data_IF_963830047848
#
_entry.id   IF_963830047848
#
_cell.length_a   1.000
_cell.length_b   1.000
_cell.length_c   1.000
_cell.angle_alpha   90.00
_cell.angle_beta   90.00
_cell.angle_gamma   90.00
#
_symmetry.space_group_name_H-M   'P 1'
#
loop_
_entity.id
_entity.type
_entity.pdbx_description
1 polymer ?
#
# COMPACT_ATOMS: atom_id res chain seq x y z
N UNK A 1 -11.01 -12.41 -17.78
CA UNK A 1 -9.88 -12.79 -17.42
C UNK A 1 -10.05 -13.94 -16.59
N UNK A 2 -8.82 -14.57 -16.37
CA UNK A 2 -8.86 -15.76 -15.69
C UNK A 2 -8.18 -14.95 -13.85
N UNK A 3 -8.77 -16.03 -12.91
CA UNK A 3 -8.83 -15.32 -11.65
C UNK A 3 -7.78 -15.66 -10.67
N UNK A 4 -6.82 -16.66 -11.53
CA UNK A 4 -5.62 -16.65 -11.25
C UNK A 4 -4.91 -15.53 -11.44
N UNK A 5 -5.22 -14.42 -12.22
CA UNK A 5 -4.49 -13.00 -12.18
C UNK A 5 -4.67 -12.56 -11.05
N UNK A 6 -6.41 -12.46 -10.28
CA UNK A 6 -6.48 -11.55 -9.33
C UNK A 6 -5.77 -11.64 -7.69
N UNK A 7 -6.18 -11.76 -7.03
CA UNK A 7 -5.84 -11.59 -5.53
C UNK A 7 -5.31 -13.03 -4.93
N UNK A 8 -4.01 -12.68 -4.67
CA UNK A 8 -3.03 -14.00 -3.63
C UNK A 8 -3.00 -14.00 -2.45
N UNK A 9 -3.21 -12.63 -1.95
CA UNK A 9 -3.49 -12.24 -0.07
C UNK A 9 -4.07 -10.59 -0.33
N UNK A 10 -3.91 -10.57 1.38
CA UNK A 10 -3.65 -8.84 1.52
C UNK A 10 -2.24 -9.40 2.16
N UNK A 11 -2.05 -7.67 1.14
CA UNK A 11 -0.25 -7.45 1.20
C UNK A 11 -0.01 -6.58 2.70
N UNK A 12 -0.38 -5.75 2.70
CA UNK A 12 -0.70 -4.84 4.15
C UNK A 12 -1.86 -4.02 4.26
N UNK A 13 -1.74 -3.48 5.46
CA UNK A 13 -2.84 -2.32 5.86
C UNK A 13 -1.97 -1.44 5.99
N UNK A 14 -2.14 -0.35 5.03
CA UNK A 14 -1.07 0.92 5.45
C UNK A 14 -2.15 2.39 6.45
N UNK A 15 -1.13 2.53 7.51
CA UNK A 15 -2.03 3.30 8.34
C UNK A 15 -1.10 4.28 8.42
N UNK A 16 -1.33 5.51 8.95
CA UNK A 16 -1.13 7.05 8.76
C UNK A 16 -0.42 7.36 9.54
N UNK A 17 0.86 7.75 9.99
CA UNK A 17 1.17 8.72 11.72
C UNK A 17 2.15 9.53 11.40
N UNK A 18 1.52 10.64 11.91
CA UNK A 18 2.69 11.74 12.12
C UNK A 18 3.80 11.87 11.95
N UNK A 19 4.49 10.93 12.85
CA UNK A 19 5.64 10.18 13.49
C UNK A 19 6.08 8.92 13.53
N UNK A 20 7.20 8.61 12.90
CA UNK A 20 7.69 7.13 12.81
C UNK A 20 8.45 7.06 14.00
N UNK A 21 9.06 8.29 14.62
CA UNK A 21 10.15 8.01 15.55
C UNK A 21 9.19 7.80 16.90
N UNK A 22 7.38 8.43 16.97
CA UNK A 22 6.75 7.49 17.90
C UNK A 22 5.97 6.89 18.01
N UNK A 23 5.76 6.28 16.49
CA UNK A 23 4.78 5.29 16.54
C UNK A 23 5.10 3.77 15.93
N UNK A 24 6.69 3.71 16.03
CA UNK A 24 7.44 2.38 15.86
C UNK A 24 7.29 1.98 17.09
N UNK A 25 7.82 2.78 18.00
CA UNK A 25 7.99 2.07 19.49
C UNK A 25 6.64 1.45 19.88
N UNK A 26 5.35 2.35 19.54
CA UNK A 26 4.37 2.14 19.91
C UNK A 26 4.06 0.83 19.41
N UNK A 27 3.84 0.57 18.23
CA UNK A 27 3.69 -0.98 17.47
C UNK A 27 4.54 -1.79 17.58
N UNK A 28 5.83 -1.74 18.60
CA UNK A 28 6.72 -2.84 18.48
C UNK A 28 5.91 -3.41 19.94
N UNK A 29 5.78 -2.64 21.04
CA UNK A 29 5.13 -2.88 22.07
C UNK A 29 4.18 -3.56 22.34
N UNK A 30 3.00 -2.96 21.41
CA UNK A 30 1.65 -3.43 20.72
C UNK A 30 1.79 -5.24 20.20
N UNK A 31 2.35 -5.23 19.15
CA UNK A 31 2.71 -6.42 18.44
C UNK A 31 4.01 -7.50 18.90
N UNK A 32 4.52 -6.68 20.48
CA UNK A 32 5.57 -7.56 20.36
C UNK A 32 7.04 -8.04 19.51
N UNK A 33 7.02 -7.67 18.78
CA UNK A 33 7.74 -7.56 17.79
C UNK A 33 8.43 -6.62 17.47
N UNK A 34 10.26 -6.44 16.79
CA UNK A 34 10.60 -5.12 16.68
C UNK A 34 9.84 -4.90 15.27
N UNK A 35 10.37 -3.66 14.48
CA UNK A 35 10.12 -3.67 13.42
C UNK A 35 10.89 -4.04 12.33
N UNK A 36 10.33 -4.42 11.32
CA UNK A 36 11.18 -5.20 10.33
C UNK A 36 12.14 -4.57 9.12
N UNK A 37 11.67 -3.46 8.92
CA UNK A 37 12.05 -2.40 7.57
C UNK A 37 11.78 -1.03 7.86
N UNK A 38 12.56 -0.32 7.14
CA UNK A 38 12.25 0.80 6.92
C UNK A 38 12.41 1.45 5.61
N UNK A 39 11.85 2.31 5.21
CA UNK A 39 12.14 2.53 3.46
C UNK A 39 11.46 3.93 2.95
N UNK A 40 12.34 4.93 2.74
CA UNK A 40 11.82 6.16 2.02
C UNK A 40 11.33 5.62 0.22
N UNK A 41 10.17 6.40 0.14
CA UNK A 41 9.03 5.83 -1.10
C UNK A 41 9.16 6.99 -1.88
N UNK A 42 10.07 7.52 -2.24
CA UNK A 42 10.15 9.03 -2.73
C UNK A 42 9.40 9.58 -3.67
N UNK A 43 8.89 8.85 -4.29
CA UNK A 43 7.49 9.03 -5.79
C UNK A 43 6.49 9.47 -4.53
N UNK A 44 6.35 8.86 -3.81
CA UNK A 44 5.20 9.06 -2.83
C UNK A 44 5.34 10.22 -1.71
N UNK A 45 6.52 10.42 -1.55
CA UNK A 45 6.39 11.19 -0.35
C UNK A 45 6.32 10.95 0.64
N UNK A 46 6.89 9.82 1.37
CA UNK A 46 6.57 8.91 2.76
C UNK A 46 7.83 8.08 2.90
N UNK A 47 7.69 7.95 4.50
CA UNK A 47 8.68 7.18 5.36
C UNK A 47 8.08 5.91 5.31
N UNK A 48 8.29 4.94 5.38
CA UNK A 48 7.45 4.06 5.89
C UNK A 48 8.23 2.90 6.42
N UNK A 49 7.69 2.20 7.58
CA UNK A 49 8.03 1.17 8.76
C UNK A 49 7.08 -0.26 8.46
N UNK A 50 8.32 -1.17 8.38
CA UNK A 50 7.02 -2.78 7.88
C UNK A 50 7.12 -3.35 9.21
N UNK A 51 5.33 -4.23 9.33
CA UNK A 51 5.76 -5.36 10.52
C UNK A 51 5.16 -6.16 10.05
N UNK A 52 5.92 -7.41 10.17
CA UNK A 52 5.33 -8.54 9.59
C UNK A 52 4.00 -9.09 10.85
N UNK A 53 3.15 -9.24 9.99
CA UNK A 53 2.03 -10.69 10.10
C UNK A 53 1.38 -11.60 9.58
N UNK A 54 1.66 -12.08 10.18
CA UNK A 54 2.22 -13.49 8.99
C UNK A 54 1.96 -13.34 7.84
N UNK A 55 1.61 -13.38 6.60
CA UNK A 55 1.85 -13.28 5.36
C UNK A 55 1.65 -11.86 5.01
N UNK A 56 0.98 -11.08 5.78
CA UNK A 56 0.79 -9.77 5.44
C UNK A 56 1.41 -8.52 6.39
N UNK A 57 1.57 -7.46 6.23
CA UNK A 57 2.45 -6.05 6.80
C UNK A 57 0.88 -4.99 7.54
N UNK A 58 1.75 -4.57 9.01
CA UNK A 58 1.51 -3.23 8.71
C UNK A 58 2.18 -2.57 8.22
N UNK A 59 1.66 -1.60 7.61
CA UNK A 59 2.80 -0.51 6.77
C UNK A 59 2.56 1.01 7.58
N UNK A 60 2.95 1.82 8.27
CA UNK A 60 3.08 2.96 8.71
C UNK A 60 3.75 3.58 7.74
N UNK A 61 2.85 5.06 7.61
CA UNK A 61 3.35 5.48 6.67
C UNK A 61 3.61 7.26 7.09
N UNK A 62 4.67 7.68 7.45
CA UNK A 62 5.06 9.15 7.55
C UNK A 62 5.03 10.02 6.22
N UNK A 63 4.59 11.65 6.09
CA UNK A 63 4.56 12.31 5.31
C UNK A 63 6.38 13.11 5.61
N UNK A 64 6.78 12.79 4.41
CA UNK A 64 7.98 13.37 4.19
C UNK A 64 7.91 15.03 3.14
N UNK A 65 7.01 15.60 3.09
CA UNK A 65 6.68 17.13 2.03
C UNK A 65 5.13 17.18 2.82
N UNK A 66 4.74 18.84 2.68
CA UNK A 66 3.67 18.91 2.89
C UNK A 66 2.49 18.04 1.87
N UNK A 67 2.87 18.43 0.70
CA UNK A 67 2.22 17.94 -0.31
C UNK A 67 2.22 16.22 -0.90
N UNK A 68 2.84 15.43 0.46
CA UNK A 68 2.17 14.18 0.46
C UNK A 68 0.73 13.76 0.46
N UNK A 69 0.47 13.00 -0.28
CA UNK A 69 -1.15 12.33 0.05
C UNK A 69 -1.43 11.82 1.32
N UNK A 70 -0.47 11.27 2.12
CA UNK A 70 -0.36 11.12 3.71
C UNK A 70 -0.79 12.25 4.57
N UNK A 71 0.22 13.53 4.07
CA UNK A 71 0.19 14.27 4.93
C UNK A 71 -1.29 15.66 4.70
N UNK A 72 -1.51 15.06 3.60
CA UNK A 72 -3.52 15.58 3.22
C UNK A 72 -4.07 14.67 3.83
N UNK A 73 -4.00 13.73 4.33
CA UNK A 73 -5.00 13.02 5.16
C UNK A 73 -4.24 13.20 6.57
N UNK A 74 -3.79 13.38 7.14
CA UNK A 74 -3.23 13.50 8.33
C UNK A 74 -3.94 15.02 8.59
N UNK A 75 -4.07 15.83 7.51
CA UNK A 75 -4.66 17.53 7.79
C UNK A 75 -5.94 17.34 8.05
N UNK A 76 -6.45 16.02 7.86
CA UNK A 76 -8.16 16.13 7.80
C UNK A 76 -8.53 15.14 8.76
N UNK A 77 -7.59 13.99 9.65
CA UNK A 77 -7.41 13.14 10.27
C UNK A 77 -6.45 12.94 10.99
N UNK A 78 -6.28 12.61 12.28
CA UNK A 78 -5.03 12.40 13.11
C UNK A 78 -4.25 11.50 13.42
N UNK A 79 -4.68 10.13 12.04
CA UNK A 79 -3.92 9.26 11.73
C UNK A 79 -5.20 8.01 11.72
N UNK A 80 -4.78 6.76 11.04
CA UNK A 80 -5.68 5.51 10.90
C UNK A 80 -5.40 4.89 9.82
N UNK A 81 -6.37 4.26 9.60
CA UNK A 81 -5.92 3.65 8.26
C UNK A 81 -6.02 4.03 6.86
N UNK A 82 -5.31 3.99 6.35
CA UNK A 82 -4.91 5.04 5.09
C UNK A 82 -5.71 4.33 3.97
N UNK A 83 -5.05 3.20 3.61
CA UNK A 83 -5.28 2.30 2.46
C UNK A 83 -5.02 0.77 2.92
N UNK A 84 -5.75 -0.38 1.89
CA UNK A 84 -5.49 -1.88 1.63
C UNK A 84 -4.99 -1.76 0.90
N UNK A 85 -3.52 -2.88 0.67
CA UNK A 85 -3.43 -3.35 -0.58
C UNK A 85 -3.36 -4.89 -0.53
N UNK A 86 -3.88 -5.47 -1.80
CA UNK A 86 -4.34 -6.70 -2.06
C UNK A 86 -2.66 -7.37 -3.16
N UNK A 87 -2.43 -8.52 -3.00
CA UNK A 87 -1.29 -8.82 -4.10
C UNK A 87 -1.84 -9.74 -4.92
N UNK A 88 -1.43 -9.33 -6.33
CA UNK A 88 -1.97 -9.92 -7.37
C UNK A 88 -1.05 -10.61 -8.52
N UNK A 89 -1.08 -11.47 -8.88
CA UNK A 89 -0.50 -12.31 -9.52
C UNK A 89 -0.02 -11.42 -11.34
N UNK A 90 -0.57 -10.67 -11.79
CA UNK A 90 -0.91 -9.73 -12.83
C UNK A 90 -1.58 -8.72 -12.42
N UNK A 91 -0.41 -7.67 -12.22
CA UNK A 91 -1.73 -6.25 -12.05
C UNK A 91 -2.16 -5.72 -13.46
N UNK A 92 -1.19 -5.36 -14.41
CA UNK A 92 -1.48 -5.24 -15.83
C UNK A 92 -2.78 -6.16 -16.27
N UNK A 93 -2.79 -7.44 -16.28
CA UNK A 93 -4.43 -8.15 -16.13
C UNK A 93 -5.29 -7.69 -16.09
N UNK A 94 -5.40 -7.59 -14.46
CA UNK A 94 -5.89 -6.95 -13.58
C UNK A 94 -6.83 -5.18 -14.01
N UNK A 95 -5.64 -4.45 -14.10
CA UNK A 95 -5.79 -3.52 -14.70
C UNK A 95 -6.93 -2.98 -15.98
N UNK A 96 -6.11 -4.05 -16.97
CA UNK A 96 -6.88 -4.02 -17.87
C UNK A 96 -8.67 -4.33 -18.28
N UNK A 97 -8.56 -5.91 -17.18
CA UNK A 97 -10.09 -6.22 -17.09
C UNK A 97 -10.63 -5.00 -16.32
N UNK A 98 -10.44 -4.33 -15.15
CA UNK A 98 -10.75 -3.32 -14.48
C UNK A 98 -11.69 -1.91 -15.85
N UNK A 99 -10.42 -1.71 -16.50
CA UNK A 99 -10.56 -0.45 -17.56
C UNK A 99 -11.64 -0.75 -18.64
N UNK A 100 -11.62 -2.45 -18.94
CA UNK A 100 -12.68 -2.76 -19.93
C UNK A 100 -13.97 -3.13 -19.01
N UNK A 101 -14.40 -3.05 -17.43
CA UNK A 101 -15.65 -2.77 -16.79
C UNK A 101 -15.97 -1.36 -16.58
N UNK A 102 -14.91 -0.47 -16.85
CA UNK A 102 -15.19 0.87 -16.42
C UNK A 102 -15.49 1.52 -15.13
N UNK A 103 -14.05 0.17 -14.08
CA UNK A 103 -13.88 0.94 -13.09
C UNK A 103 -13.23 1.73 -12.91
N UNK A 104 -13.16 3.05 -11.95
CA UNK A 104 -12.60 4.09 -12.07
C UNK A 104 -10.91 3.91 -11.07
N UNK A 105 -10.28 4.40 -12.12
CA UNK A 105 -8.85 4.30 -11.12
C UNK A 105 -7.81 5.52 -10.82
N UNK A 106 -7.41 5.46 -10.20
CA UNK A 106 -6.14 6.30 -10.01
C UNK A 106 -5.15 6.26 -10.72
N UNK A 107 -4.63 4.98 -10.87
CA UNK A 107 -3.68 5.00 -11.79
C UNK A 107 -4.27 3.83 -12.84
N UNK A 108 -4.50 4.20 -14.36
CA UNK A 108 -4.47 3.23 -15.21
C UNK A 108 -3.49 2.40 -15.56
N UNK A 109 -1.99 2.51 -14.93
CA UNK A 109 -1.13 1.65 -15.38
C UNK A 109 -0.31 1.84 -14.06
N UNK A 110 0.46 0.92 -13.94
CA UNK A 110 1.39 0.39 -12.68
C UNK A 110 2.38 0.97 -12.46
N UNK A 111 2.63 1.45 -11.27
CA UNK A 111 3.74 2.45 -10.72
C UNK A 111 4.82 1.35 -10.10
N UNK A 112 6.41 1.98 -9.51
CA UNK A 112 7.12 1.75 -8.81
C UNK A 112 6.49 1.90 -7.26
N UNK A 113 6.48 1.03 -6.66
CA UNK A 113 6.20 1.22 -5.06
C UNK A 113 7.09 0.45 -4.37
N UNK A 114 7.21 0.34 -3.34
CA UNK A 114 7.98 -0.39 -1.95
C UNK A 114 8.42 -1.77 -2.37
N UNK A 115 9.73 -2.23 -1.99
CA UNK A 115 10.13 -3.16 -2.05
C UNK A 115 9.94 -3.56 -3.46
N UNK A 116 10.74 -2.71 -4.27
CA UNK A 116 10.56 -3.47 -5.76
C UNK A 116 9.13 -3.51 -6.33
N UNK A 117 8.02 -3.53 -6.09
CA UNK A 117 7.20 -4.10 -6.12
C UNK A 117 6.24 -2.91 -7.03
N UNK A 118 5.33 -3.41 -8.05
CA UNK A 118 4.54 -3.00 -9.20
C UNK A 118 3.31 -2.43 -8.18
N UNK A 119 2.67 -1.41 -8.49
CA UNK A 119 1.63 -0.63 -7.61
C UNK A 119 0.54 -0.04 -8.63
N UNK A 120 -0.77 -0.01 -7.97
CA UNK A 120 -1.74 0.71 -8.77
C UNK A 120 -2.63 0.91 -7.43
N UNK A 121 -3.59 2.03 -7.78
CA UNK A 121 -4.41 2.39 -6.52
C UNK A 121 -5.79 2.28 -7.37
N UNK A 122 -6.90 1.90 -6.96
CA UNK A 122 -8.40 2.27 -7.20
C UNK A 122 -8.69 3.18 -6.37
N UNK A 123 -10.07 3.98 -7.18
CA UNK A 123 -9.78 5.17 -6.93
C UNK A 123 -11.29 4.46 -5.70
N UNK A 124 -11.55 5.11 -4.52
CA UNK A 124 -12.43 4.84 -3.54
C UNK A 124 -13.88 5.03 -4.04
N UNK A 125 -14.19 5.71 -5.02
CA UNK A 125 -15.44 5.53 -5.78
C UNK A 125 -15.91 4.41 -5.80
N UNK A 126 -14.80 3.29 -6.31
CA UNK A 126 -15.43 2.31 -7.71
C UNK A 126 -15.16 1.21 -6.18
N UNK A 127 -14.84 1.61 -4.89
CA UNK A 127 -14.62 0.38 -4.00
C UNK A 127 -15.98 1.07 -2.30
N UNK A 128 -16.61 1.73 -3.24
CA UNK A 128 -17.18 2.06 -1.69
C UNK A 128 -16.85 3.15 -0.51
N UNK A 129 -15.72 3.42 -0.72
CA UNK A 129 -14.84 4.63 0.22
C UNK A 129 -13.59 4.08 1.03
N UNK A 130 -13.30 2.83 0.04
CA UNK A 130 -11.82 2.13 0.23
C UNK A 130 -10.90 2.20 -0.68
N UNK A 131 -9.63 2.99 -0.30
CA UNK A 131 -8.39 3.31 -0.62
C UNK A 131 -8.00 1.63 -1.05
N UNK A 132 -8.02 1.35 -2.30
CA UNK A 132 -7.35 -0.04 -2.56
C UNK A 132 -6.57 0.26 -3.47
N UNK A 133 -5.37 -0.50 -3.03
CA UNK A 133 -4.16 -0.76 -3.85
C UNK A 133 -4.29 -2.04 -3.73
N UNK A 134 -3.01 -2.14 -5.25
CA UNK A 134 -3.06 -3.34 -5.85
C UNK A 134 -1.10 -3.25 -5.90
N UNK A 135 -0.85 -4.21 -5.71
CA UNK A 135 0.35 -4.98 -5.78
C UNK A 135 1.20 -5.93 -6.87
N UNK A 136 2.14 -5.83 -7.28
CA UNK A 136 3.03 -7.39 -8.59
C UNK A 136 4.25 -7.52 -7.50
N UNK A 137 4.44 -8.71 -7.17
CA UNK A 137 5.72 -8.60 -6.23
C UNK A 137 6.56 -9.30 -7.57
N UNK A 138 7.55 -9.14 -7.38
CA UNK A 138 8.43 -9.37 -8.91
C UNK A 138 8.52 -10.45 -8.83
N UNK A 139 8.88 -11.30 -10.04
CA UNK A 139 9.30 -12.95 -10.47
C UNK A 139 10.50 -13.23 -10.01
N UNK A 140 10.18 -13.79 -8.75
CA UNK A 140 11.97 -14.28 -7.80
C UNK A 140 12.57 -15.52 -9.25
N UNK A 141 11.55 -16.13 -10.12
CA UNK A 141 11.90 -17.34 -10.39
C UNK A 141 13.10 -17.01 -11.47
N UNK A 142 13.50 -15.59 -11.97
CA UNK A 142 13.97 -14.59 -12.55
C UNK A 142 15.73 -15.09 -12.72
N UNK A 143 15.85 -15.04 -11.37
CA UNK A 143 16.85 -14.63 -10.66
C UNK A 143 17.95 -15.65 -10.90
#
# INVERSE_FOLDING_TARGET
>A
MNRKSWFKKIDHIGIAVPSLADAIPMYEELLGIPVEHTEEVADQRVNTAFFSVGESHFELLEPTAEDSPIAKYLAKRRGGMHHMCVEVEDIDAVLAEYKRKGVRLIDEEARAGAHGKRVAFIHPAATGGVLLELSETPDSSED
#
